data_IF_364855632133
#
_entry.id   IF_364855632133
#
_cell.length_a   1.000
_cell.length_b   1.000
_cell.length_c   1.000
_cell.angle_alpha   90.00
_cell.angle_beta   90.00
_cell.angle_gamma   90.00
#
_symmetry.space_group_name_H-M   'P 1'
#
loop_
_entity.id
_entity.type
_entity.pdbx_description
1 polymer ?
#
# COMPACT_ATOMS: atom_id res chain seq x y z
N UNK A 1 -4.77 -15.71 2.28
CA UNK A 1 -4.01 -15.89 1.34
C UNK A 1 -3.81 -14.39 1.14
N UNK A 2 -2.64 -14.42 0.03
CA UNK A 2 -3.22 -13.17 -0.59
C UNK A 2 -3.48 -12.64 -2.03
N UNK A 3 -4.21 -13.79 -2.58
CA UNK A 3 -5.28 -13.88 -3.83
C UNK A 3 -5.64 -13.13 -3.50
N UNK A 4 -6.86 -12.11 -4.56
CA UNK A 4 -8.16 -11.25 -4.16
C UNK A 4 -7.94 -10.16 -2.93
N UNK A 5 -5.92 -10.34 -2.47
CA UNK A 5 -6.05 -9.24 -1.52
C UNK A 5 -4.68 -8.32 -1.29
N UNK A 6 -4.23 -8.20 -3.04
CA UNK A 6 -3.12 -7.36 -2.94
C UNK A 6 -3.41 -5.75 -2.90
N UNK A 7 -2.32 -5.54 -2.27
CA UNK A 7 -2.74 -3.66 -1.57
C UNK A 7 -3.44 -3.61 -0.35
N UNK A 8 -3.92 -5.12 0.11
CA UNK A 8 -4.88 -5.09 1.52
C UNK A 8 -4.12 -5.28 2.58
N UNK A 9 -3.91 -6.93 2.31
CA UNK A 9 -3.18 -7.73 3.51
C UNK A 9 -1.78 -7.51 3.65
N UNK A 10 -0.92 -6.96 2.27
CA UNK A 10 0.70 -6.99 2.64
C UNK A 10 0.50 -5.70 3.16
N UNK A 11 -0.15 -4.48 2.49
CA UNK A 11 -0.26 -3.08 3.26
C UNK A 11 -0.23 -3.03 4.84
N UNK A 12 -1.66 -3.81 4.83
CA UNK A 12 -1.70 -3.89 6.59
C UNK A 12 -0.57 -4.56 7.38
N UNK A 13 -0.26 -5.59 7.17
CA UNK A 13 0.67 -6.26 7.62
C UNK A 13 2.00 -5.57 7.83
N UNK A 14 2.35 -5.02 6.55
CA UNK A 14 3.68 -3.85 6.81
C UNK A 14 3.04 -2.93 8.03
N UNK A 15 1.94 -1.97 7.94
CA UNK A 15 1.76 -0.91 9.18
C UNK A 15 1.73 -1.66 10.50
N UNK A 16 1.56 -2.88 10.41
CA UNK A 16 1.01 -3.62 11.94
C UNK A 16 2.93 -3.76 12.28
N UNK A 17 3.55 -4.15 11.53
CA UNK A 17 4.60 -4.89 12.03
C UNK A 17 5.64 -3.09 12.21
N UNK A 18 5.26 -2.06 11.20
CA UNK A 18 6.69 -0.83 11.46
C UNK A 18 5.69 -0.24 12.80
N UNK A 19 4.06 -0.54 13.52
CA UNK A 19 3.86 -0.09 14.85
C UNK A 19 4.88 -0.84 16.04
N UNK A 20 5.40 -2.23 15.80
CA UNK A 20 6.08 -2.75 16.60
C UNK A 20 7.16 -2.48 17.38
N UNK A 21 7.95 -2.69 15.26
CA UNK A 21 9.53 -1.77 15.52
C UNK A 21 9.53 -0.54 15.94
N UNK A 22 8.51 -0.10 15.83
CA UNK A 22 8.62 1.72 16.79
C UNK A 22 8.72 1.68 17.87
N UNK A 23 8.79 0.95 18.30
CA UNK A 23 8.32 0.41 20.49
C UNK A 23 10.00 0.14 20.68
N UNK A 24 10.48 -0.39 19.91
CA UNK A 24 12.34 -0.58 19.82
C UNK A 24 12.95 0.68 20.07
N UNK A 25 14.07 0.35 21.19
CA UNK A 25 14.26 2.00 22.01
C UNK A 25 15.53 2.76 21.13
N UNK A 26 16.26 1.70 20.13
CA UNK A 26 17.04 2.18 18.86
C UNK A 26 16.81 3.31 17.65
N UNK A 27 14.83 2.87 17.71
CA UNK A 27 14.04 3.58 16.50
C UNK A 27 13.28 4.93 16.53
N UNK A 28 13.77 5.98 16.33
CA UNK A 28 13.01 7.04 16.36
C UNK A 28 12.11 7.21 15.65
N UNK A 29 10.83 7.52 16.43
CA UNK A 29 9.13 7.10 15.95
C UNK A 29 9.41 8.42 15.37
N UNK A 30 9.74 9.52 15.12
CA UNK A 30 9.46 11.14 14.24
C UNK A 30 9.77 11.02 13.72
N UNK A 31 10.86 9.90 13.20
CA UNK A 31 11.84 10.09 11.91
C UNK A 31 11.49 8.92 10.91
N UNK A 32 10.28 8.20 10.69
CA UNK A 32 10.44 7.31 9.70
C UNK A 32 9.87 7.59 8.41
N UNK A 33 10.68 6.70 7.71
CA UNK A 33 10.15 6.61 6.01
C UNK A 33 10.16 5.16 5.50
N UNK A 34 9.15 5.57 4.72
CA UNK A 34 8.67 4.43 3.54
C UNK A 34 9.38 4.55 1.87
N UNK A 35 9.60 3.28 1.54
CA UNK A 35 10.29 3.35 0.72
C UNK A 35 10.16 2.13 -0.55
N UNK A 36 9.34 2.32 -2.05
CA UNK A 36 9.55 1.47 -2.15
C UNK A 36 9.12 1.20 -4.26
N UNK A 37 9.58 0.34 -5.04
CA UNK A 37 9.56 0.45 -6.24
C UNK A 37 8.61 -0.48 -7.30
N UNK A 38 8.13 -0.18 -8.10
CA UNK A 38 6.66 -0.89 -9.05
C UNK A 38 5.68 -1.37 -7.62
N UNK A 39 5.59 -2.74 -7.52
CA UNK A 39 4.45 -3.11 -6.57
C UNK A 39 5.02 -2.71 -5.08
N UNK A 40 6.00 -2.79 -4.70
CA UNK A 40 6.36 -1.76 -3.52
C UNK A 40 6.21 -0.15 -3.43
N UNK A 41 5.93 0.14 -4.61
CA UNK A 41 5.93 1.97 -4.86
C UNK A 41 4.13 1.73 -4.44
N UNK A 42 3.44 0.42 -4.89
CA UNK A 42 2.14 1.03 -4.85
C UNK A 42 1.57 0.37 -3.02
N UNK A 43 2.23 -0.14 -2.13
CA UNK A 43 2.60 -0.59 -1.31
C UNK A 43 2.82 0.77 -0.45
N UNK A 44 3.61 1.51 -0.64
CA UNK A 44 4.39 2.85 -0.42
C UNK A 44 2.75 3.50 -0.08
N UNK A 45 2.16 3.83 -1.66
CA UNK A 45 1.06 4.76 -1.26
C UNK A 45 0.14 4.36 -0.60
N UNK A 46 0.01 2.91 -0.28
CA UNK A 46 -0.95 2.79 0.37
C UNK A 46 -0.92 3.15 1.72
N UNK A 47 0.06 2.69 1.99
CA UNK A 47 0.62 2.60 3.65
C UNK A 47 0.46 4.39 3.88
N UNK A 48 1.06 5.15 2.93
CA UNK A 48 1.29 6.52 3.35
C UNK A 48 -0.31 7.37 3.59
N UNK A 49 -1.47 6.80 2.72
CA UNK A 49 -2.47 6.98 2.69
C UNK A 49 -3.23 6.54 3.46
N UNK A 50 -3.02 4.66 4.16
CA UNK A 50 -4.10 4.21 5.02
C UNK A 50 -3.46 4.09 6.02
N UNK A 51 -2.50 4.44 6.73
CA UNK A 51 -1.53 4.49 7.66
C UNK A 51 -0.70 5.85 7.97
N UNK A 52 -1.53 7.27 7.56
CA UNK A 52 -0.34 8.14 7.41
C UNK A 52 0.27 8.46 8.76
N UNK A 53 -0.40 8.33 9.77
CA UNK A 53 0.61 8.30 11.41
C UNK A 53 1.31 7.82 11.65
N UNK A 54 2.14 6.56 10.59
CA UNK A 54 3.23 6.03 11.16
C UNK A 54 4.39 6.49 10.29
N UNK A 55 4.54 6.91 8.91
CA UNK A 55 5.52 7.37 8.00
C UNK A 55 5.55 9.26 7.59
N UNK A 56 6.20 9.80 7.77
CA UNK A 56 6.57 10.63 8.08
C UNK A 56 6.83 11.39 6.45
N UNK A 57 7.55 10.67 5.20
CA UNK A 57 7.78 10.80 4.21
C UNK A 57 7.60 9.47 3.41
N UNK A 58 7.33 9.70 1.76
CA UNK A 58 7.11 8.06 1.24
C UNK A 58 7.63 8.19 0.03
N UNK A 59 8.62 7.61 -0.41
CA UNK A 59 9.15 7.25 -1.75
C UNK A 59 8.90 6.10 -3.18
N UNK A 60 7.86 6.56 -3.62
CA UNK A 60 6.85 5.38 -4.23
C UNK A 60 7.37 5.90 -6.00
N UNK A 61 8.00 4.60 -6.35
CA UNK A 61 8.88 4.52 -7.57
C UNK A 61 8.18 3.69 -8.56
N UNK A 62 7.60 4.26 -9.94
CA UNK A 62 6.88 2.79 -10.64
C UNK A 62 5.58 2.50 -10.53
N UNK A 63 5.14 2.88 -9.53
CA UNK A 63 3.95 2.53 -8.47
C UNK A 63 2.63 2.30 -9.45
N UNK A 64 1.99 1.16 -8.77
CA UNK A 64 0.34 0.60 -10.14
C UNK A 64 -0.07 1.79 -8.82
N UNK A 65 -0.99 2.79 -9.40
CA UNK A 65 -1.89 3.72 -8.95
C UNK A 65 -3.32 3.39 -8.81
N UNK A 66 -3.47 2.37 -9.40
CA UNK A 66 -5.17 2.02 -9.88
C UNK A 66 -4.94 0.41 -10.57
N UNK A 67 -5.37 -0.87 -10.27
CA UNK A 67 -5.33 -1.91 -10.36
C UNK A 67 -5.80 -1.93 -11.60
N UNK A 68 -6.48 -1.07 -12.32
CA UNK A 68 -7.23 -1.60 -13.83
C UNK A 68 -6.33 -1.19 -14.63
N UNK A 69 -5.55 -0.30 -14.11
CA UNK A 69 -4.20 0.03 -15.33
C UNK A 69 -3.00 -1.13 -15.89
N UNK A 70 -2.95 -2.05 -15.02
CA UNK A 70 -2.30 -2.49 -15.38
C UNK A 70 -2.37 -3.76 -16.14
N UNK A 71 -1.93 -4.66 -16.63
CA UNK A 71 -2.33 -5.85 -17.66
C UNK A 71 -2.83 -6.68 -16.81
N UNK A 72 -3.81 -7.42 -17.94
CA UNK A 72 -4.54 -8.61 -17.51
C UNK A 72 -4.39 -9.85 -16.84
N UNK A 73 -2.64 -10.52 -17.46
CA UNK A 73 -2.50 -11.49 -16.98
C UNK A 73 -2.12 -11.53 -15.45
N UNK A 74 -1.54 -10.66 -15.07
CA UNK A 74 -0.97 -10.39 -13.96
C UNK A 74 -2.25 -9.86 -12.94
N UNK A 75 -3.27 -8.98 -13.30
CA UNK A 75 -3.73 -8.46 -12.52
C UNK A 75 -4.74 -9.60 -12.12
N UNK A 76 -5.30 -10.10 -13.16
CA UNK A 76 -6.75 -11.17 -13.12
C UNK A 76 -6.19 -12.53 -12.27
N UNK A 77 -4.92 -12.69 -12.51
CA UNK A 77 -4.32 -14.12 -11.51
C UNK A 77 -4.06 -13.81 -10.16
N UNK A 78 -4.23 -12.49 -9.88
CA UNK A 78 -3.76 -12.10 -8.29
C UNK A 78 -5.01 -11.93 -7.72
N UNK A 79 -6.06 -11.08 -8.57
CA UNK A 79 -7.09 -10.26 -7.82
C UNK A 79 -8.30 -10.41 -8.58
N UNK A 80 -8.28 -11.52 -9.52
CA UNK A 80 -9.67 -12.03 -10.27
C UNK A 80 -10.17 -11.04 -11.09
N UNK A 81 -11.05 -11.23 -11.61
CA UNK A 81 -12.01 -10.90 -12.88
C UNK A 81 -12.32 -9.77 -12.00
N UNK A 82 -12.19 -8.53 -12.81
CA UNK A 82 -12.36 -7.24 -12.01
C UNK A 82 -13.60 -7.00 -12.39
N UNK A 83 -15.01 -7.17 -13.33
CA UNK A 83 -16.48 -7.54 -12.83
C UNK A 83 -17.18 -8.06 -11.83
N UNK A 84 -16.27 -9.44 -11.42
CA UNK A 84 -16.44 -10.22 -10.34
C UNK A 84 -15.97 -9.53 -9.26
N UNK A 85 -15.05 -9.00 -9.15
CA UNK A 85 -14.27 -8.55 -7.75
C UNK A 85 -13.62 -6.72 -7.68
N UNK A 86 -14.54 -5.99 -8.48
CA UNK A 86 -14.73 -4.80 -8.71
C UNK A 86 -14.10 -3.61 -6.85
N UNK A 87 -15.06 -4.40 -6.06
CA UNK A 87 -14.63 -3.81 -4.39
C UNK A 87 -13.40 -3.91 -4.30
N UNK A 88 -12.24 -5.34 -4.42
CA UNK A 88 -11.36 -5.36 -4.48
C UNK A 88 -10.19 -4.60 -4.82
N UNK A 89 -10.43 -4.46 -5.87
CA UNK A 89 -10.27 -3.52 -7.45
C UNK A 89 -9.97 -1.95 -6.91
N UNK A 90 -10.48 -1.83 -6.50
CA UNK A 90 -11.08 -0.27 -5.88
C UNK A 90 -10.06 0.03 -4.31
N UNK A 91 -10.73 -0.81 -3.80
CA UNK A 91 -9.73 -1.42 -1.95
C UNK A 91 -8.48 -1.40 -1.90
N UNK A 92 -7.44 -2.17 -3.31
CA UNK A 92 -6.18 -2.45 -3.20
C UNK A 92 -5.82 -1.07 -4.01
N UNK A 93 -6.49 -0.04 -4.64
CA UNK A 93 -6.08 1.02 -5.30
C UNK A 93 -5.65 2.09 -4.58
N UNK A 94 -4.52 2.45 -4.75
CA UNK A 94 -3.64 3.16 -3.70
C UNK A 94 -4.84 5.30 -4.12
N UNK A 95 -5.06 5.45 -5.91
CA UNK A 95 -5.62 6.18 -5.75
C UNK A 95 -7.10 6.82 -4.88
N UNK A 96 -8.02 5.48 -4.64
CA UNK A 96 -9.00 5.36 -3.58
C UNK A 96 -8.94 6.02 -2.28
N UNK A 97 -7.58 6.26 -1.51
CA UNK A 97 -7.26 6.47 -0.28
C UNK A 97 -6.42 7.59 -0.38
N UNK A 98 -6.17 8.31 -1.22
CA UNK A 98 -5.30 9.50 -1.39
C UNK A 98 -5.87 10.41 -0.84
N UNK A 99 -6.79 10.62 -0.51
CA UNK A 99 -7.31 12.18 0.27
C UNK A 99 -7.02 12.01 1.60
N UNK A 100 -6.47 11.21 2.25
CA UNK A 100 -6.22 10.16 3.83
C UNK A 100 -4.44 11.05 3.38
N UNK A 101 -3.54 11.69 2.15
CA UNK A 101 -2.25 11.56 2.73
C UNK A 101 -2.03 12.88 3.86
N UNK A 102 -1.05 12.73 4.61
CA UNK A 102 -0.72 13.05 5.59
C UNK A 102 0.84 13.74 5.22
N UNK A 103 1.30 15.15 4.69
CA UNK A 103 2.32 15.36 4.32
C UNK A 103 3.55 16.03 5.41
N UNK A 104 4.59 16.61 5.41
CA UNK A 104 5.25 16.67 6.17
C UNK A 104 4.93 18.27 6.22
#
# INVERSE_FOLDING_TARGET
SIYKNIGIINTRDQAMAAREILKWKFVDSDRIAVHGWSGGGAVTLNLMFQYPDIYKSGIAISAVTDQHFYDNIYTERYMGIPGENEATYIQASPVTHAKNLKGN
#
